data_IF_679655788628
#
_entry.id   IF_679655788628
#
_cell.length_a   1.000
_cell.length_b   1.000
_cell.length_c   1.000
_cell.angle_alpha   90.00
_cell.angle_beta   90.00
_cell.angle_gamma   90.00
#
_symmetry.space_group_name_H-M   'P 1'
#
loop_
_entity.id
_entity.type
_entity.pdbx_description
1 polymer ?
#
# COMPACT_ATOMS: atom_id res chain seq x y z
N UNK A 1 -3.64 -7.79 -6.22
CA UNK A 1 -3.05 -8.04 -7.47
C UNK A 1 -4.19 -8.38 -8.55
N UNK A 2 -5.08 -9.66 -8.16
CA UNK A 2 -5.75 -9.47 -9.07
C UNK A 2 -7.33 -8.79 -9.30
N UNK A 3 -7.80 -8.35 -8.46
CA UNK A 3 -9.26 -7.35 -8.88
C UNK A 3 -8.84 -6.08 -9.27
N UNK A 4 -6.96 -5.50 -9.52
CA UNK A 4 -6.47 -4.20 -9.96
C UNK A 4 -6.38 -4.82 -11.50
N UNK A 5 -6.06 -6.22 -11.59
CA UNK A 5 -5.98 -7.05 -13.20
C UNK A 5 -7.06 -7.28 -13.95
N UNK A 6 -8.24 -7.16 -12.99
CA UNK A 6 -9.37 -7.73 -13.49
C UNK A 6 -10.42 -6.10 -14.30
N UNK A 7 -9.79 -5.36 -13.10
CA UNK A 7 -10.70 -3.58 -13.63
C UNK A 7 -9.90 -3.26 -14.75
N UNK A 8 -8.18 -3.25 -15.01
CA UNK A 8 -7.80 -3.20 -15.99
C UNK A 8 -8.28 -3.59 -17.00
N UNK A 9 -8.20 -4.90 -17.33
CA UNK A 9 -8.28 -5.63 -18.44
C UNK A 9 -10.00 -5.53 -18.84
N UNK A 10 -10.63 -4.99 -17.79
CA UNK A 10 -11.92 -4.57 -18.25
C UNK A 10 -12.15 -3.09 -19.00
N UNK A 11 -11.70 -2.25 -18.57
CA UNK A 11 -11.25 -0.83 -18.87
C UNK A 11 -10.93 -1.12 -20.58
N UNK A 12 -9.62 -1.09 -20.47
CA UNK A 12 -9.07 -1.58 -21.87
C UNK A 12 -9.74 -2.00 -22.95
N UNK A 13 -10.25 -3.33 -22.63
CA UNK A 13 -10.89 -3.64 -23.42
C UNK A 13 -12.38 -2.58 -23.74
N UNK A 14 -13.18 -2.20 -23.11
CA UNK A 14 -13.59 -1.24 -23.43
C UNK A 14 -13.80 0.02 -23.89
N UNK A 15 -12.85 0.42 -23.69
CA UNK A 15 -12.61 2.19 -24.01
C UNK A 15 -11.47 1.92 -24.94
N UNK A 16 -10.81 0.87 -25.21
CA UNK A 16 -9.62 1.26 -25.53
C UNK A 16 -8.15 1.34 -24.89
N UNK A 17 -7.12 1.31 -25.51
CA UNK A 17 -5.62 1.30 -24.62
C UNK A 17 -5.12 2.97 -24.37
N UNK A 18 -5.45 4.17 -25.59
CA UNK A 18 -5.04 5.06 -25.39
C UNK A 18 -5.93 6.30 -24.30
N UNK A 19 -7.68 5.65 -24.19
CA UNK A 19 -8.34 6.37 -23.61
C UNK A 19 -8.27 6.05 -21.86
N UNK A 20 -7.75 4.28 -22.35
CA UNK A 20 -7.87 4.05 -20.68
C UNK A 20 -6.64 4.38 -19.75
N UNK A 21 -5.78 4.66 -20.22
CA UNK A 21 -4.64 5.56 -20.08
C UNK A 21 -4.57 7.02 -18.94
N UNK A 22 -5.30 7.84 -19.58
CA UNK A 22 -5.83 9.23 -19.26
C UNK A 22 -7.20 8.89 -18.50
N UNK A 23 -7.92 7.64 -17.96
CA UNK A 23 -9.01 7.29 -16.97
C UNK A 23 -7.75 6.81 -15.57
N UNK A 24 -7.12 5.98 -15.55
CA UNK A 24 -5.86 5.45 -15.28
C UNK A 24 -5.29 6.67 -13.92
N UNK A 25 -4.98 7.51 -15.00
CA UNK A 25 -4.29 8.73 -14.47
C UNK A 25 -5.02 9.74 -13.28
N UNK A 26 -6.46 9.98 -14.11
CA UNK A 26 -7.67 10.65 -13.45
C UNK A 26 -7.90 10.00 -12.01
N UNK A 27 -8.38 8.27 -12.19
CA UNK A 27 -8.31 7.81 -11.33
C UNK A 27 -7.06 7.51 -10.03
N UNK A 28 -6.21 7.76 -10.40
CA UNK A 28 -5.09 7.61 -9.36
C UNK A 28 -4.95 9.19 -8.71
N UNK A 29 -5.26 10.14 -9.27
CA UNK A 29 -5.64 11.64 -8.85
C UNK A 29 -6.52 11.76 -7.76
N UNK A 30 -7.80 11.02 -8.37
CA UNK A 30 -9.17 11.04 -7.16
C UNK A 30 -8.58 9.75 -6.19
N UNK A 31 -7.99 8.91 -6.03
CA UNK A 31 -8.13 7.89 -5.45
C UNK A 31 -6.90 8.44 -4.12
N UNK A 32 -5.51 9.21 -4.66
CA UNK A 32 -5.03 10.30 -3.73
C UNK A 32 -5.94 10.53 -2.53
N UNK A 33 -6.47 11.27 -3.00
CA UNK A 33 -7.37 12.95 -2.35
C UNK A 33 -8.40 11.59 -1.48
N UNK A 34 -9.24 10.60 -2.14
CA UNK A 34 -9.65 9.85 -1.54
C UNK A 34 -9.35 9.21 -0.52
N UNK A 35 -8.57 8.30 -0.19
CA UNK A 35 -7.00 7.90 0.66
C UNK A 35 -6.68 8.84 1.52
N UNK A 36 -6.61 10.46 1.50
CA UNK A 36 -6.43 11.21 2.70
C UNK A 36 -7.80 11.25 2.97
N UNK A 37 -8.80 11.30 2.56
CA UNK A 37 -10.24 11.65 3.32
C UNK A 37 -10.29 10.35 3.89
N UNK A 38 -10.43 9.51 3.28
CA UNK A 38 -10.45 8.25 3.97
C UNK A 38 -9.94 7.78 5.10
N UNK A 39 -8.56 7.71 5.45
CA UNK A 39 -7.86 8.53 6.91
C UNK A 39 -7.92 9.32 7.61
N UNK A 40 -8.04 10.53 7.36
CA UNK A 40 -9.02 11.33 8.50
C UNK A 40 -10.59 10.76 8.89
N UNK A 41 -11.45 10.14 8.19
CA UNK A 41 -12.71 10.12 8.74
C UNK A 41 -12.04 8.97 9.05
N UNK A 42 -11.69 7.57 9.13
CA UNK A 42 -11.39 6.68 9.59
C UNK A 42 -10.44 6.22 10.87
N UNK A 43 -9.70 7.44 10.96
CA UNK A 43 -9.19 7.90 12.54
C UNK A 43 -9.91 8.66 13.31
N UNK A 44 -11.08 9.88 12.94
CA UNK A 44 -12.01 10.23 13.96
C UNK A 44 -12.74 9.17 14.27
N UNK A 45 -13.24 8.19 13.38
CA UNK A 45 -14.34 7.01 13.88
C UNK A 45 -13.52 6.01 14.54
N UNK A 46 -12.41 5.64 14.75
CA UNK A 46 -11.39 4.63 15.33
C UNK A 46 -11.48 5.82 16.75
N UNK A 47 -10.82 6.49 17.29
CA UNK A 47 -10.66 7.60 18.34
C UNK A 47 -11.94 7.46 19.25
N UNK A 48 -13.32 7.18 18.72
CA UNK A 48 -14.50 6.78 19.29
C UNK A 48 -14.68 4.92 19.53
N UNK A 49 -14.08 4.40 18.43
CA UNK A 49 -14.31 2.69 18.71
C UNK A 49 -13.52 2.34 17.28
N UNK A 50 -12.48 1.50 18.02
CA UNK A 50 -11.65 0.92 16.80
C UNK A 50 -12.26 -0.15 15.88
N UNK A 51 -13.83 -0.47 16.49
CA UNK A 51 -14.83 -1.74 15.54
C UNK A 51 -16.03 -0.57 14.57
N UNK A 52 -16.43 0.30 14.71
CA UNK A 52 -16.40 1.27 13.88
C UNK A 52 -16.10 1.72 12.12
N UNK A 53 -14.53 2.21 12.02
CA UNK A 53 -14.17 1.74 10.88
C UNK A 53 -14.64 0.83 9.96
N UNK A 54 -14.16 -0.27 10.69
CA UNK A 54 -14.38 -1.62 10.20
C UNK A 54 -15.70 -2.29 9.42
N UNK A 55 -16.61 -1.84 10.26
CA UNK A 55 -18.24 -2.07 10.20
C UNK A 55 -18.71 -1.00 9.15
N UNK A 56 -18.31 0.09 8.97
CA UNK A 56 -18.33 1.04 8.28
C UNK A 56 -17.84 0.69 7.01
N UNK A 57 -16.47 0.56 6.60
CA UNK A 57 -15.60 -0.33 5.44
C UNK A 57 -17.00 -1.43 5.09
N UNK A 58 -17.36 -2.06 5.60
CA UNK A 58 -18.08 -3.41 5.08
C UNK A 58 -19.54 -3.09 4.60
N UNK A 59 -19.85 -1.83 5.24
CA UNK A 59 -21.38 -1.21 5.06
C UNK A 59 -21.45 -0.57 3.99
N UNK A 60 -19.99 0.02 3.48
CA UNK A 60 -20.34 1.00 2.10
C UNK A 60 -19.46 -0.19 1.31
N UNK A 61 -19.08 -1.50 1.16
CA UNK A 61 -18.58 -2.38 0.12
C UNK A 61 -20.23 -2.81 -0.59
N UNK A 62 -21.04 -2.84 0.03
CA UNK A 62 -22.97 -3.38 -0.09
C UNK A 62 -23.03 -2.81 -1.55
N UNK A 63 -23.42 -1.01 -0.91
CA UNK A 63 -24.15 -0.10 -1.94
C UNK A 63 -23.17 -0.03 -3.68
N UNK A 64 -21.77 -0.14 -3.33
CA UNK A 64 -20.89 -0.34 -4.11
C UNK A 64 -20.72 -1.37 -5.08
N UNK A 65 -21.00 -2.47 -4.35
CA UNK A 65 -21.17 -3.80 -5.36
C UNK A 65 -22.09 -3.42 -6.32
N UNK A 66 -23.60 -3.26 -5.44
CA UNK A 66 -24.62 -3.15 -5.87
C UNK A 66 -24.44 -1.92 -7.18
N UNK A 67 -23.82 -0.34 -6.91
CA UNK A 67 -23.31 -0.19 -8.28
C UNK A 67 -22.77 -0.25 -9.50
N UNK A 68 -21.61 -0.98 -8.98
CA UNK A 68 -20.99 -2.04 -9.73
C UNK A 68 -21.80 -2.38 -10.81
N UNK A 69 -22.52 -3.86 -10.20
CA UNK A 69 -23.39 -4.71 -11.32
C UNK A 69 -24.38 -4.00 -12.22
N UNK A 70 -24.97 -2.64 -11.83
CA UNK A 70 -25.73 -1.45 -12.68
C UNK A 70 -24.94 -0.87 -13.65
N UNK A 71 -23.75 -0.40 -13.15
CA UNK A 71 -23.11 0.57 -13.80
C UNK A 71 -22.10 0.30 -14.71
N UNK A 72 -21.72 -1.00 -14.86
CA UNK A 72 -20.33 -1.50 -15.68
C UNK A 72 -21.00 -2.59 -16.10
N UNK A 73 -21.87 -2.60 -17.72
CA UNK A 73 -22.17 -3.46 -17.86
C UNK A 73 -20.76 -4.25 -19.32
N UNK A 74 -20.13 -5.64 -19.33
CA UNK A 74 -19.94 -6.59 -20.13
C UNK A 74 -20.10 -6.19 -21.26
N UNK A 75 -20.10 -5.44 -22.55
CA UNK A 75 -20.14 -5.15 -23.94
C UNK A 75 -19.36 -5.79 -24.72
N UNK A 76 -18.35 -5.92 -24.76
CA UNK A 76 -17.45 -6.42 -25.42
C UNK A 76 -16.74 -7.62 -24.89
N UNK A 77 -17.45 -8.43 -24.10
CA UNK A 77 -17.01 -10.19 -23.48
C UNK A 77 -17.29 -10.84 -24.72
N UNK A 78 -15.58 -11.70 -25.07
CA UNK A 78 -16.05 -12.55 -25.55
C UNK A 78 -15.76 -13.96 -25.35
N UNK A 79 -16.69 -14.73 -24.47
CA UNK A 79 -16.88 -16.18 -24.28
C UNK A 79 -15.51 -17.48 -25.15
N UNK A 80 -14.93 -17.54 -24.41
CA UNK A 80 -13.97 -18.87 -24.19
C UNK A 80 -15.25 -19.92 -24.83
N UNK A 81 -14.61 -20.56 -26.44
CA UNK A 81 -15.79 -21.43 -27.05
C UNK A 81 -15.77 -22.46 -26.06
N UNK A 82 -17.26 -23.35 -25.99
CA UNK A 82 -17.26 -24.42 -24.92
C UNK A 82 -16.44 -25.17 -25.19
N UNK A 83 -15.44 -25.71 -25.75
CA UNK A 83 -14.86 -27.09 -25.95
C UNK A 83 -13.95 -27.20 -24.43
N UNK A 84 -15.17 -28.45 -23.72
CA UNK A 84 -14.86 -29.65 -22.98
C UNK A 84 -13.58 -29.56 -21.95
N UNK A 85 -13.14 -28.23 -21.52
CA UNK A 85 -12.15 -28.09 -20.82
C UNK A 85 -12.46 -28.00 -19.44
N UNK A 86 -11.51 -28.54 -18.15
CA UNK A 86 -12.21 -28.14 -16.83
C UNK A 86 -11.36 -27.18 -16.70
N UNK A 87 -12.30 -26.10 -16.54
CA UNK A 87 -11.97 -24.45 -15.78
C UNK A 87 -10.71 -23.97 -14.91
N UNK A 88 -10.90 -25.45 -13.72
CA UNK A 88 -9.51 -25.49 -13.15
C UNK A 88 -8.23 -26.01 -13.66
N UNK A 89 -7.98 -26.26 -15.25
CA UNK A 89 -7.24 -27.20 -15.41
C UNK A 89 -6.49 -25.90 -16.56
N UNK A 90 -7.12 -25.40 -17.14
CA UNK A 90 -7.10 -23.80 -18.32
C UNK A 90 -6.55 -22.86 -16.91
N UNK A 91 -7.09 -22.77 -15.43
CA UNK A 91 -6.59 -22.00 -14.46
C UNK A 91 -5.05 -22.13 -14.10
N UNK A 92 -4.72 -23.53 -13.73
CA UNK A 92 -3.79 -24.05 -13.37
C UNK A 92 -2.59 -24.17 -14.77
N UNK A 93 -3.50 -23.97 -15.53
CA UNK A 93 -2.04 -23.95 -16.74
C UNK A 93 -1.35 -22.45 -17.13
N UNK A 94 -2.60 -21.36 -16.80
CA UNK A 94 -2.30 -19.68 -17.00
C UNK A 94 -1.44 -19.58 -15.51
N UNK A 95 -1.31 -20.23 -14.02
CA UNK A 95 -0.47 -20.16 -13.36
C UNK A 95 0.72 -20.88 -13.69
N UNK A 96 0.62 -22.34 -13.94
CA UNK A 96 2.19 -22.51 -14.46
C UNK A 96 2.66 -21.85 -15.68
N UNK A 97 2.50 -21.39 -16.67
CA UNK A 97 2.89 -20.34 -17.54
C UNK A 97 3.49 -19.22 -16.96
N UNK A 98 2.79 -18.41 -15.56
CA UNK A 98 3.54 -17.28 -14.95
C UNK A 98 4.53 -17.78 -14.46
N UNK A 99 4.56 -18.46 -13.75
CA UNK A 99 5.47 -19.48 -13.23
C UNK A 99 6.64 -19.72 -13.84
N UNK A 100 6.48 -20.28 -14.95
CA UNK A 100 7.61 -20.98 -15.86
C UNK A 100 8.02 -19.49 -16.56
N UNK A 101 6.98 -18.15 -17.45
CA UNK A 101 8.09 -16.75 -17.27
C UNK A 101 8.60 -16.81 -16.02
N UNK A 102 8.54 -16.32 -14.67
CA UNK A 102 8.81 -15.61 -13.71
C UNK A 102 10.35 -16.56 -13.51
N UNK A 103 10.38 -18.05 -13.94
CA UNK A 103 11.68 -19.11 -13.85
C UNK A 103 12.51 -18.50 -14.82
N UNK A 104 12.34 -18.87 -16.45
CA UNK A 104 12.60 -18.68 -17.00
C UNK A 104 13.64 -16.95 -17.47
N UNK A 105 13.25 -16.05 -16.67
CA UNK A 105 13.27 -14.80 -17.13
C UNK A 105 14.30 -14.20 -15.48
N UNK A 106 15.66 -14.35 -15.67
CA UNK A 106 16.25 -13.54 -14.33
C UNK A 106 15.82 -12.33 -13.73
N UNK A 107 15.47 -11.44 -14.50
CA UNK A 107 15.12 -10.07 -14.23
C UNK A 107 14.12 -10.21 -13.56
N UNK A 108 12.43 -11.00 -14.25
CA UNK A 108 11.58 -10.67 -13.23
C UNK A 108 11.43 -11.88 -12.29
N UNK A 109 12.69 -13.10 -12.23
CA UNK A 109 12.45 -13.72 -11.14
C UNK A 109 13.31 -12.23 -10.10
N UNK A 110 14.08 -11.29 -10.14
CA UNK A 110 14.58 -10.44 -9.47
C UNK A 110 13.52 -9.78 -8.58
N UNK A 111 13.10 -9.60 -9.60
CA UNK A 111 11.84 -8.13 -9.73
C UNK A 111 10.89 -9.10 -8.31
N UNK A 112 10.21 -10.14 -8.58
CA UNK A 112 9.70 -11.05 -7.38
C UNK A 112 9.94 -11.00 -6.53
N UNK A 113 11.49 -11.55 -6.67
CA UNK A 113 11.66 -12.27 -5.02
C UNK A 113 11.91 -10.78 -4.10
N UNK A 114 12.70 -9.44 -4.85
CA UNK A 114 12.91 -8.55 -4.51
C UNK A 114 10.95 -7.60 -3.90
N UNK A 115 10.26 -8.03 -4.46
CA UNK A 115 8.51 -7.33 -3.86
C UNK A 115 8.96 -8.52 -2.61
N UNK A 116 8.38 -9.32 -2.89
CA UNK A 116 7.93 -10.70 -2.16
C UNK A 116 8.86 -10.49 -0.83
N UNK A 117 10.27 -10.39 -0.67
CA UNK A 117 11.00 -9.90 0.42
C UNK A 117 10.61 -8.34 1.31
N UNK A 118 10.25 -7.70 0.35
CA UNK A 118 9.40 -6.63 0.71
C UNK A 118 8.16 -6.52 1.38
N UNK A 119 7.16 -6.94 0.66
CA UNK A 119 5.88 -7.62 1.52
C UNK A 119 6.02 -8.22 2.49
N UNK A 120 7.00 -9.45 2.80
CA UNK A 120 7.46 -9.86 4.28
C UNK A 120 7.59 -9.49 4.95
N UNK A 121 8.81 -8.26 5.10
CA UNK A 121 9.63 -7.34 5.72
C UNK A 121 8.26 -6.62 6.23
N UNK A 122 7.15 -5.49 5.23
CA UNK A 122 6.24 -4.74 5.72
C UNK A 122 5.02 -5.45 6.67
N UNK A 123 4.97 -6.48 6.38
CA UNK A 123 3.58 -7.09 7.18
C UNK A 123 4.47 -7.54 8.69
N UNK A 124 5.22 -8.22 8.80
CA UNK A 124 6.45 -8.23 9.87
C UNK A 124 6.78 -6.95 10.48
N UNK A 125 6.69 -5.88 10.31
CA UNK A 125 7.06 -4.26 10.79
C UNK A 125 5.61 -3.80 11.26
N UNK A 126 4.40 -3.74 10.04
CA UNK A 126 3.36 -3.50 11.00
C UNK A 126 2.55 -4.32 11.77
N UNK A 127 2.85 -5.76 12.06
CA UNK A 127 2.58 -6.34 13.55
C UNK A 127 3.22 -5.93 14.72
N UNK A 128 4.61 -5.68 14.40
CA UNK A 128 5.36 -5.91 15.64
C UNK A 128 5.46 -4.24 16.00
N UNK A 129 5.58 -3.15 15.20
CA UNK A 129 6.26 -2.05 15.35
C UNK A 129 5.26 -1.39 16.99
N UNK A 130 4.26 -1.87 16.80
CA UNK A 130 3.28 -1.32 17.84
C UNK A 130 3.37 -2.13 19.12
N UNK A 131 3.51 -3.26 18.95
CA UNK A 131 3.54 -3.95 20.00
C UNK A 131 5.25 -4.25 21.02
N UNK A 132 6.48 -3.58 20.24
CA UNK A 132 7.45 -3.07 20.29
C UNK A 132 7.20 -2.04 21.12
N UNK A 133 6.83 -1.11 20.74
CA UNK A 133 6.35 0.72 20.82
C UNK A 133 5.96 1.15 22.21
N UNK A 134 4.38 -0.11 22.32
CA UNK A 134 3.48 0.03 23.66
C UNK A 134 4.05 -1.24 24.59
N UNK A 135 4.56 -2.07 24.72
CA UNK A 135 4.96 -2.65 25.68
C UNK A 135 6.33 -3.09 26.10
N UNK A 136 7.52 -2.96 25.11
CA UNK A 136 8.59 -3.06 25.86
C UNK A 136 9.22 -1.70 25.89
N UNK A 137 8.59 -0.61 25.64
CA UNK A 137 9.15 0.77 25.70
C UNK A 137 8.16 1.83 26.15
N UNK A 138 7.65 1.43 27.33
CA UNK A 138 6.28 2.14 27.54
C UNK A 138 6.24 3.77 27.84
N UNK A 139 5.92 4.74 27.10
CA UNK A 139 5.97 6.07 27.81
C UNK A 139 6.23 6.32 29.22
N UNK A 140 6.79 6.85 29.65
CA UNK A 140 7.84 6.77 31.54
C UNK A 140 6.83 7.36 32.15
N UNK A 141 5.80 8.33 31.35
CA UNK A 141 5.11 9.62 32.34
C UNK A 141 3.25 9.20 31.71
N UNK A 142 3.06 8.56 31.20
CA UNK A 142 1.63 8.49 30.55
C UNK A 142 0.91 6.86 31.02
N UNK A 143 0.94 7.29 32.32
CA UNK A 143 0.22 6.24 33.19
C UNK A 143 -1.83 5.86 32.48
N UNK A 144 -2.33 6.64 31.82
CA UNK A 144 -3.75 7.02 31.26
C UNK A 144 -4.08 7.64 29.73
N UNK A 145 -2.71 7.02 29.20
CA UNK A 145 -3.59 7.13 27.90
C UNK A 145 -3.81 5.60 27.23
N UNK A 146 -5.07 6.01 26.97
CA UNK A 146 -5.55 4.43 25.77
C UNK A 146 -4.27 4.68 24.44
N UNK A 147 -3.72 3.66 24.31
CA UNK A 147 -2.89 2.95 23.36
C UNK A 147 -3.36 3.43 21.82
N UNK A 148 -4.83 2.91 21.85
CA UNK A 148 -5.60 3.96 20.71
C UNK A 148 -4.47 5.02 20.02
N UNK A 149 -5.30 6.08 21.29
CA UNK A 149 -4.97 7.33 20.58
C UNK A 149 -3.51 7.58 20.42
N UNK A 150 -2.56 6.76 21.35
CA UNK A 150 -1.16 7.07 20.79
C UNK A 150 -0.68 7.01 19.39
N UNK A 151 -1.63 5.57 19.20
CA UNK A 151 -1.49 5.25 17.48
C UNK A 151 -1.94 5.75 16.67
N UNK A 152 -3.15 6.67 17.00
CA UNK A 152 -3.93 7.31 16.23
C UNK A 152 -2.93 8.82 15.71
N UNK A 153 -2.54 9.53 17.00
CA UNK A 153 -1.33 10.30 16.81
C UNK A 153 -0.16 10.06 16.19
N UNK A 154 0.86 8.97 16.24
CA UNK A 154 1.62 8.88 15.38
C UNK A 154 1.42 8.41 14.13
N UNK A 155 0.36 7.88 13.65
CA UNK A 155 -0.06 7.87 12.20
C UNK A 155 -0.29 8.91 11.87
N UNK A 156 -0.75 9.99 12.55
CA UNK A 156 -0.92 11.82 12.02
C UNK A 156 0.13 11.95 11.59
N UNK A 157 0.71 12.27 13.20
CA UNK A 157 2.14 12.92 12.16
C UNK A 157 2.88 12.64 11.46
N UNK A 158 2.95 10.75 11.59
CA UNK A 158 4.19 10.12 10.17
C UNK A 158 3.30 10.53 8.83
N UNK A 159 2.35 10.91 8.21
CA UNK A 159 1.30 11.24 7.58
C UNK A 159 2.03 12.73 7.34
N UNK A 160 1.37 13.72 7.85
CA UNK A 160 1.34 14.74 7.73
C UNK A 160 3.36 14.99 7.49
N UNK A 161 4.03 14.13 7.64
CA UNK A 161 5.28 14.20 7.47
C UNK A 161 6.01 13.80 6.09
N UNK A 162 4.63 12.67 6.07
CA UNK A 162 5.00 12.00 4.58
C UNK A 162 4.80 13.12 3.40
N UNK A 163 3.63 13.61 3.66
CA UNK A 163 2.99 14.68 2.78
C UNK A 163 3.99 16.03 2.54
N UNK A 164 4.21 16.40 3.28
CA UNK A 164 6.08 17.37 3.57
C UNK A 164 7.01 16.90 3.16
N UNK A 165 7.54 15.71 3.59
CA UNK A 165 9.26 15.13 3.04
C UNK A 165 8.63 15.49 1.54
N UNK A 166 7.40 14.06 0.82
CA UNK A 166 7.64 14.02 -0.23
C UNK A 166 7.16 15.35 -1.38
N UNK A 167 6.54 16.11 -0.92
CA UNK A 167 6.84 17.72 -1.44
C UNK A 167 8.17 18.30 -1.70
N UNK A 168 8.72 17.96 -0.50
CA UNK A 168 10.06 18.40 -0.54
C UNK A 168 10.97 18.16 -1.44
N UNK A 169 10.89 16.61 -1.37
CA UNK A 169 11.77 15.66 -2.21
C UNK A 169 12.00 15.72 -3.82
N UNK A 170 9.88 15.98 -3.98
CA UNK A 170 9.73 16.44 -5.25
C UNK A 170 10.22 17.40 -5.90
N UNK A 171 10.10 18.79 -4.80
CA UNK A 171 10.66 19.96 -5.30
C UNK A 171 12.25 20.21 -5.39
N UNK A 172 13.05 19.27 -4.78
CA UNK A 172 14.54 19.39 -4.62
C UNK A 172 14.62 18.32 -6.11
N UNK A 173 14.53 17.24 -6.21
CA UNK A 173 14.27 16.56 -7.63
C UNK A 173 14.10 17.31 -9.03
N UNK A 174 13.08 18.04 -9.29
CA UNK A 174 12.84 18.58 -10.19
C UNK A 174 13.24 19.00 -10.69
N UNK A 175 14.61 19.38 -10.52
CA UNK A 175 16.47 20.68 -11.05
C UNK A 175 17.37 19.55 -11.17
N UNK A 176 16.84 18.09 -11.24
CA UNK A 176 18.23 17.31 -11.09
C UNK A 176 18.29 16.15 -12.37
N UNK A 177 19.40 16.02 -13.06
CA UNK A 177 19.67 15.07 -13.86
C UNK A 177 19.28 13.53 -13.06
N UNK A 178 18.82 12.82 -14.35
CA UNK A 178 18.71 11.19 -13.76
C UNK A 178 19.26 10.44 -12.97
N UNK A 179 20.91 10.75 -12.87
CA UNK A 179 22.09 10.20 -12.11
C UNK A 179 21.87 10.18 -10.75
N UNK A 180 21.42 11.43 -10.23
CA UNK A 180 21.24 11.71 -9.21
C UNK A 180 20.06 11.51 -8.29
N UNK A 181 18.75 11.08 -9.20
CA UNK A 181 17.58 10.41 -8.34
C UNK A 181 17.96 9.13 -8.14
N UNK A 182 18.52 8.55 -8.92
CA UNK A 182 19.29 6.94 -8.54
C UNK A 182 19.96 6.84 -6.99
N UNK A 183 20.73 7.77 -6.90
CA UNK A 183 21.48 7.77 -5.84
C UNK A 183 21.09 8.39 -4.68
N UNK A 184 19.91 8.91 -4.61
CA UNK A 184 18.95 9.72 -3.40
C UNK A 184 17.93 8.16 -3.35
N UNK A 185 17.55 7.48 -3.97
CA UNK A 185 17.26 6.58 -4.07
C UNK A 185 17.57 5.46 -3.37
N UNK A 186 19.11 4.84 -3.52
CA UNK A 186 19.60 4.05 -2.66
C UNK A 186 19.71 4.68 -1.69
N UNK A 187 20.21 5.86 -1.40
CA UNK A 187 20.72 6.44 0.10
C UNK A 187 19.34 6.51 0.88
N UNK A 188 18.97 6.55 0.52
CA UNK A 188 16.87 6.37 1.31
C UNK A 188 16.50 4.80 1.36
N UNK A 189 17.08 3.96 0.50
CA UNK A 189 16.80 2.26 0.89
C UNK A 189 17.69 2.07 2.13
N UNK A 190 18.91 2.45 1.96
CA UNK A 190 19.74 2.05 2.74
C UNK A 190 19.74 2.81 4.18
N UNK A 191 19.42 3.76 4.40
CA UNK A 191 18.69 4.25 5.66
C UNK A 191 17.65 3.76 6.09
N UNK A 192 16.79 3.32 5.39
CA UNK A 192 15.49 2.34 5.65
C UNK A 192 16.42 1.22 6.44
N UNK A 193 17.09 0.72 5.82
CA UNK A 193 17.79 -0.77 6.23
C UNK A 193 18.54 -0.60 7.46
N UNK A 194 18.87 0.37 8.18
CA UNK A 194 19.61 0.84 8.86
C UNK A 194 18.58 1.33 10.13
N UNK A 195 17.95 2.08 9.79
CA UNK A 195 16.84 2.72 10.77
C UNK A 195 15.78 1.06 11.31
N UNK A 196 15.94 0.01 10.56
CA UNK A 196 15.37 -1.21 11.31
C UNK A 196 15.75 -1.36 12.65
N UNK A 197 17.15 -1.36 11.62
CA UNK A 197 18.24 -1.90 13.21
C UNK A 197 18.07 -1.42 14.05
N UNK A 198 17.93 -0.26 14.38
CA UNK A 198 18.46 0.62 15.14
C UNK A 198 16.78 0.85 16.04
N UNK A 199 15.71 0.79 15.38
CA UNK A 199 14.62 0.35 15.94
C UNK A 199 14.75 -0.86 16.82
N UNK A 200 15.16 -1.63 16.53
CA UNK A 200 14.99 -3.35 16.81
C UNK A 200 16.16 -3.07 18.78
N UNK A 201 17.22 -2.39 17.93
CA UNK A 201 18.09 -2.29 19.17
C UNK A 201 17.76 -0.81 20.26
N UNK A 202 16.44 -0.14 19.87
CA UNK A 202 16.57 0.80 20.42
C UNK A 202 16.45 0.69 21.95
N UNK A 203 16.57 0.84 23.15
CA UNK A 203 16.08 1.04 24.33
C UNK A 203 15.70 2.17 24.97
N UNK A 204 15.66 3.36 24.68
CA UNK A 204 14.53 4.38 24.95
C UNK A 204 13.94 4.82 23.73
N UNK A 205 12.77 5.45 24.86
CA UNK A 205 11.40 6.10 23.96
C UNK A 205 11.61 6.92 22.84
N UNK A 206 12.37 8.19 23.11
CA UNK A 206 12.69 9.40 22.23
C UNK A 206 13.60 8.70 21.13
N UNK A 207 14.27 7.86 21.07
CA UNK A 207 14.91 7.45 19.99
C UNK A 207 13.95 5.77 19.48
N UNK A 208 13.29 5.52 19.77
CA UNK A 208 11.91 4.36 19.22
C UNK A 208 11.14 5.22 18.15
N UNK A 209 10.32 6.21 19.31
CA UNK A 209 9.97 7.30 18.42
C UNK A 209 9.86 7.93 16.62
N UNK A 210 11.52 8.59 17.09
CA UNK A 210 12.27 9.36 16.26
C UNK A 210 12.49 8.41 14.92
N UNK A 211 12.66 7.09 15.09
CA UNK A 211 13.41 6.21 14.20
C UNK A 211 11.89 5.39 13.54
N UNK A 212 10.73 5.56 14.60
CA UNK A 212 9.79 4.76 13.88
C UNK A 212 8.89 6.05 12.78
N UNK A 213 9.03 7.09 13.22
CA UNK A 213 8.44 8.09 12.39
C UNK A 213 9.45 7.93 10.87
N UNK A 214 10.53 8.15 10.72
CA UNK A 214 11.33 7.64 9.77
C UNK A 214 10.95 7.12 8.88
N UNK A 215 10.53 5.92 9.07
CA UNK A 215 10.05 4.35 8.89
C UNK A 215 8.60 4.39 8.38
N UNK A 216 7.63 5.09 9.33
CA UNK A 216 6.26 5.05 8.73
C UNK A 216 6.13 6.17 7.31
N UNK A 217 7.05 7.06 7.21
CA UNK A 217 7.25 8.01 6.12
C UNK A 217 7.26 7.37 4.96
N UNK A 218 7.82 5.99 4.68
CA UNK A 218 7.72 5.45 3.52
C UNK A 218 6.42 3.89 3.22
N UNK A 219 5.54 3.79 3.92
CA UNK A 219 4.55 2.59 3.67
C UNK A 219 3.64 3.98 3.93
N UNK A 220 3.08 4.94 4.03
CA UNK A 220 2.29 5.44 3.33
C UNK A 220 1.88 6.30 1.95
N UNK A 221 2.86 5.60 1.23
CA UNK A 221 2.84 5.60 0.00
C UNK A 221 2.78 4.80 -1.11
#
# INVERSE_FOLDING_TARGET
>A
MFISGSDSAWIVTEIGEEEADLIFLRAAQFGQFAALAGVFISMGLAAISPNIPLLLTGVLCIPLTIFLIMCMPETKFKPIAKEKNNYFENMLLTVKSGARLIKNNKIILSMVIIIGIEGIYSEAFDRLWSMRFFKDIPPTNIENCNTTIWFLIINLVAMLLSILLTEFVKRTLENKKKYRLTYVLILVNVAMMCSVIIFALAGNFYTCISILLVMLYNETY
#
